data_IF_949337369142
#
_entry.id   IF_949337369142
#
_cell.length_a   1.000
_cell.length_b   1.000
_cell.length_c   1.000
_cell.angle_alpha   90.00
_cell.angle_beta   90.00
_cell.angle_gamma   90.00
#
_symmetry.space_group_name_H-M   'P 1'
#
loop_
_entity.id
_entity.type
_entity.pdbx_description
1 polymer ?
#
# COMPACT_ATOMS: atom_id res chain seq x y z
N UNK A 1 -29.81 -3.24 0.99
CA UNK A 1 -28.77 -1.28 1.78
C UNK A 1 -27.91 -1.01 1.04
N UNK A 2 -27.01 -0.59 0.33
CA UNK A 2 -26.20 -0.47 -0.22
C UNK A 2 -25.46 0.64 1.03
N UNK A 3 -24.99 0.09 2.03
CA UNK A 3 -23.53 1.19 2.78
C UNK A 3 -22.84 2.57 1.52
N UNK A 4 -23.32 3.62 1.22
CA UNK A 4 -22.69 4.74 1.23
C UNK A 4 -21.49 4.81 1.93
N UNK A 5 -20.65 4.26 0.96
CA UNK A 5 -18.91 4.69 1.71
C UNK A 5 -18.32 5.83 1.59
N UNK A 6 -18.44 6.52 3.51
CA UNK A 6 -18.38 7.55 3.21
C UNK A 6 -17.12 8.46 2.66
N UNK A 7 -17.17 9.79 1.71
CA UNK A 7 -15.71 10.06 1.47
C UNK A 7 -14.44 10.14 2.25
N UNK A 8 -13.73 9.57 1.43
CA UNK A 8 -12.23 9.09 2.03
C UNK A 8 -12.00 10.54 3.07
N UNK A 9 -11.20 10.74 4.09
CA UNK A 9 -10.45 12.16 4.40
C UNK A 9 -10.13 12.58 3.32
N UNK A 10 -9.51 13.89 3.53
CA UNK A 10 -9.02 14.55 2.50
C UNK A 10 -7.27 14.00 2.61
N UNK A 11 -6.12 14.10 1.67
CA UNK A 11 -4.95 14.26 2.17
C UNK A 11 -4.53 15.15 2.99
N UNK A 12 -3.90 14.61 3.85
CA UNK A 12 -3.00 15.58 5.15
C UNK A 12 -1.93 16.79 3.62
N UNK A 13 -1.47 17.73 4.12
CA UNK A 13 -0.51 17.99 3.75
C UNK A 13 0.89 17.40 3.16
N UNK A 14 1.59 16.52 4.12
CA UNK A 14 2.23 15.80 3.47
C UNK A 14 1.45 14.66 2.57
N UNK A 15 0.90 14.46 2.43
CA UNK A 15 0.66 13.40 1.32
C UNK A 15 0.49 14.20 -0.15
N UNK A 16 0.11 15.35 0.11
CA UNK A 16 0.23 16.58 -1.30
C UNK A 16 1.45 17.00 -1.36
N UNK A 17 2.10 16.69 -0.75
CA UNK A 17 3.40 17.01 -0.78
C UNK A 17 4.37 15.98 -1.52
N UNK A 18 4.54 14.60 -0.93
CA UNK A 18 4.81 13.16 -1.76
C UNK A 18 4.51 13.29 -3.14
N UNK A 19 3.07 13.62 -3.40
CA UNK A 19 2.58 13.47 -4.55
C UNK A 19 3.13 14.41 -5.70
N UNK A 20 3.29 16.03 -5.56
CA UNK A 20 4.41 16.80 -6.27
C UNK A 20 5.54 16.58 -5.70
N UNK A 21 6.18 16.08 -4.77
CA UNK A 21 7.62 15.24 -5.05
C UNK A 21 7.55 14.80 -6.20
N UNK A 22 6.91 13.67 -6.50
CA UNK A 22 7.08 12.43 -7.30
C UNK A 22 6.50 12.90 -8.78
N UNK A 23 5.69 13.90 -9.11
CA UNK A 23 5.39 14.37 -10.28
C UNK A 23 6.42 15.75 -10.78
N UNK A 24 6.97 16.27 -9.77
CA UNK A 24 8.15 17.14 -10.52
C UNK A 24 9.54 15.55 -10.92
N UNK A 25 9.72 14.66 -10.28
CA UNK A 25 10.34 13.86 -10.60
C UNK A 25 10.38 13.47 -12.22
N UNK A 26 9.22 13.41 -12.62
CA UNK A 26 8.82 12.97 -14.38
C UNK A 26 8.28 14.53 -14.45
N UNK A 27 8.93 15.31 -14.56
CA UNK A 27 9.32 16.88 -15.00
C UNK A 27 7.64 17.41 -14.99
N UNK A 28 6.47 17.06 -14.15
CA UNK A 28 5.65 17.03 -14.34
C UNK A 28 4.60 16.82 -15.12
N UNK A 29 4.74 15.67 -15.11
CA UNK A 29 3.76 15.17 -16.23
C UNK A 29 2.98 13.84 -14.98
N UNK A 30 2.13 14.04 -14.65
CA UNK A 30 1.32 13.42 -13.51
C UNK A 30 1.10 12.14 -14.36
N UNK A 31 0.88 12.09 -15.27
CA UNK A 31 0.05 10.76 -16.15
C UNK A 31 1.38 9.53 -15.96
N UNK A 32 2.47 10.16 -16.86
CA UNK A 32 3.41 9.47 -16.53
C UNK A 32 4.12 9.21 -15.07
N UNK A 33 4.06 9.93 -13.66
CA UNK A 33 4.16 9.55 -13.03
C UNK A 33 2.59 8.38 -12.03
N UNK A 34 2.02 8.62 -12.59
CA UNK A 34 0.59 7.33 -12.43
C UNK A 34 1.13 6.29 -12.74
N UNK A 35 1.23 6.04 -14.16
CA UNK A 35 1.79 4.94 -14.91
C UNK A 35 3.21 4.45 -14.24
N UNK A 36 3.58 4.94 -13.65
CA UNK A 36 4.93 4.50 -13.27
C UNK A 36 4.92 4.00 -11.45
N UNK A 37 3.75 4.48 -10.89
CA UNK A 37 3.32 4.19 -9.62
C UNK A 37 2.85 3.05 -9.55
N UNK A 38 1.58 2.68 -10.90
CA UNK A 38 0.97 0.80 -11.46
C UNK A 38 1.92 0.25 -11.46
N UNK A 39 2.75 0.50 -12.52
CA UNK A 39 3.74 -0.64 -12.75
C UNK A 39 4.93 -1.01 -11.93
N UNK A 40 5.10 0.03 -10.51
CA UNK A 40 5.94 -0.27 -9.10
C UNK A 40 5.16 -1.29 -8.74
N UNK A 41 3.71 -1.02 -8.42
CA UNK A 41 2.88 -1.78 -7.47
C UNK A 41 2.46 -3.09 -7.96
N UNK A 42 2.74 -3.31 -9.23
CA UNK A 42 2.77 -4.89 -10.02
C UNK A 42 3.75 -5.35 -9.76
N UNK A 43 4.80 -5.19 -9.90
CA UNK A 43 5.84 -5.80 -9.35
C UNK A 43 6.15 -5.78 -8.50
N UNK A 44 5.76 -4.96 -7.11
CA UNK A 44 5.88 -5.11 -5.62
C UNK A 44 4.81 -6.89 -5.76
N UNK A 45 3.20 -6.62 -5.78
CA UNK A 45 2.69 -7.59 -5.77
C UNK A 45 3.21 -8.75 -6.13
N UNK A 46 3.80 -8.88 -7.54
CA UNK A 46 4.87 -9.99 -8.15
C UNK A 46 5.67 -10.57 -7.59
N UNK A 47 6.54 -9.64 -6.92
CA UNK A 47 7.61 -10.15 -5.92
C UNK A 47 6.79 -10.62 -4.19
N UNK A 48 5.99 -10.01 -3.95
CA UNK A 48 5.51 -10.80 -2.71
C UNK A 48 4.74 -11.72 -2.92
N UNK A 49 4.27 -11.92 -3.54
CA UNK A 49 3.48 -13.04 -4.32
C UNK A 49 4.11 -14.18 -4.50
N UNK A 50 5.38 -14.19 -4.52
CA UNK A 50 6.41 -15.18 -4.62
C UNK A 50 7.59 -15.18 -3.72
N UNK A 51 7.61 -14.73 -3.09
CA UNK A 51 8.28 -14.43 -1.86
C UNK A 51 7.23 -15.47 -0.51
N UNK A 52 6.13 -15.09 -0.62
CA UNK A 52 5.11 -15.96 0.03
C UNK A 52 4.93 -17.13 -0.19
N UNK A 53 5.00 -17.14 -1.45
CA UNK A 53 5.03 -19.05 -2.15
C UNK A 53 6.08 -20.03 -1.64
N UNK A 54 7.84 -19.22 -1.22
CA UNK A 54 8.37 -19.17 -0.90
C UNK A 54 9.00 -19.77 0.64
N UNK A 55 7.91 -18.99 0.86
CA UNK A 55 7.81 -19.20 2.91
C UNK A 55 7.16 -20.51 3.12
N UNK A 56 7.45 -21.45 3.78
CA UNK A 56 7.21 -22.57 4.10
C UNK A 56 5.67 -22.21 5.16
N UNK A 57 4.51 -23.23 4.85
CA UNK A 57 3.33 -23.04 5.43
C UNK A 57 3.42 -22.68 7.14
N UNK A 58 4.88 -23.41 7.53
CA UNK A 58 5.04 -23.49 9.06
C UNK A 58 6.10 -22.11 9.72
N UNK A 59 6.36 -21.42 8.46
CA UNK A 59 6.97 -20.02 8.88
C UNK A 59 5.90 -19.03 9.49
N UNK A 60 4.75 -18.64 8.61
CA UNK A 60 3.53 -17.74 8.30
C UNK A 60 2.82 -17.93 10.15
N UNK A 61 2.96 -19.09 10.65
CA UNK A 61 1.82 -19.17 12.14
C UNK A 61 2.60 -18.25 13.15
N UNK A 62 3.68 -17.78 13.24
CA UNK A 62 3.31 -16.80 13.72
C UNK A 62 4.18 -15.10 13.23
N UNK A 63 4.08 -15.14 12.10
CA UNK A 63 3.07 -13.69 11.23
C UNK A 63 1.97 -13.17 11.71
N UNK A 64 0.99 -14.57 11.59
CA UNK A 64 -0.23 -14.02 11.63
C UNK A 64 -0.74 -13.65 13.26
N UNK A 65 -0.25 -14.55 14.10
CA UNK A 65 -0.61 -14.17 15.31
C UNK A 65 -0.07 -12.59 15.65
N UNK A 66 0.87 -12.16 15.36
CA UNK A 66 1.16 -10.66 15.97
C UNK A 66 0.36 -9.91 15.37
N UNK A 67 -0.40 -9.85 14.11
CA UNK A 67 -1.26 -8.57 13.66
C UNK A 67 -2.94 -8.91 14.46
N UNK A 68 -2.98 -10.20 15.59
CA UNK A 68 -4.24 -10.05 15.83
C UNK A 68 -3.93 -9.62 17.45
N UNK A 69 -2.35 -9.94 17.67
CA UNK A 69 -2.15 -8.88 19.31
C UNK A 69 -1.96 -7.24 19.03
N UNK A 70 -1.39 -7.13 18.06
CA UNK A 70 -1.23 -5.72 17.81
C UNK A 70 -2.46 -4.77 17.64
N UNK A 71 -3.51 -5.68 17.98
CA UNK A 71 -5.11 -4.74 17.61
C UNK A 71 -5.32 -4.98 18.96
N UNK A 72 -5.44 -6.53 19.68
CA UNK A 72 -5.85 -5.88 20.99
C UNK A 72 -5.24 -5.09 22.15
N UNK A 73 -4.02 -4.61 21.48
CA UNK A 73 -3.05 -3.65 22.91
C UNK A 73 -3.36 -2.36 22.20
N UNK A 74 -4.85 -2.22 21.27
CA UNK A 74 -4.79 -0.63 21.14
C UNK A 74 -6.10 -0.24 21.44
N UNK A 75 -7.09 -1.25 22.32
CA UNK A 75 -8.36 -1.49 22.77
C UNK A 75 -8.26 -1.18 24.66
#
# INVERSE_FOLDING_TARGET
MTMASAPSPAPDGEALSEAEALIRNFDGDLRSAIDALISRQHELNYELAMALAAVSHGFSRGWHLRQANDVETQG
#
